data_IF_964653153332
#
_entry.id   IF_964653153332
#
_cell.length_a   1.000
_cell.length_b   1.000
_cell.length_c   1.000
_cell.angle_alpha   90.00
_cell.angle_beta   90.00
_cell.angle_gamma   90.00
#
_symmetry.space_group_name_H-M   'P 1'
#
loop_
_entity.id
_entity.type
_entity.pdbx_description
1 polymer ?
#
# COMPACT_ATOMS: atom_id res chain seq x y z
N UNK A 1 12.51 -38.01 -2.52
CA UNK A 1 12.29 -36.38 -1.51
C UNK A 1 11.10 -36.52 -0.89
N UNK A 2 9.91 -36.19 -1.31
CA UNK A 2 8.02 -36.65 -1.25
C UNK A 2 7.44 -37.52 -1.50
N UNK A 3 6.60 -38.36 -1.00
CA UNK A 3 5.67 -38.98 -1.45
C UNK A 3 5.97 -40.50 -1.34
N UNK A 4 6.99 -41.00 -0.94
CA UNK A 4 7.89 -42.12 -0.68
C UNK A 4 7.69 -42.74 -1.80
N UNK A 5 7.12 -44.32 -1.98
CA UNK A 5 7.41 -45.32 -2.78
C UNK A 5 5.68 -45.22 -3.46
N UNK A 6 4.75 -44.30 -2.99
CA UNK A 6 3.14 -44.17 -3.54
C UNK A 6 3.77 -42.83 -4.52
N UNK A 7 4.56 -42.25 -4.65
CA UNK A 7 4.64 -41.34 -5.47
C UNK A 7 5.69 -42.11 -7.17
N UNK A 8 5.53 -43.26 -7.08
CA UNK A 8 5.76 -43.99 -8.20
C UNK A 8 4.50 -44.72 -8.68
N UNK A 9 4.12 -44.08 -9.94
CA UNK A 9 3.16 -44.67 -10.29
C UNK A 9 3.51 -45.65 -11.14
N UNK A 10 3.26 -47.10 -10.62
CA UNK A 10 3.31 -48.51 -11.17
C UNK A 10 2.61 -48.69 -12.94
N UNK A 11 3.45 -49.23 -14.07
CA UNK A 11 3.27 -49.52 -15.15
C UNK A 11 3.81 -48.92 -16.19
N UNK A 12 3.08 -48.33 -17.26
CA UNK A 12 3.27 -48.10 -18.51
C UNK A 12 4.02 -46.30 -18.50
N UNK A 13 3.57 -45.45 -17.15
CA UNK A 13 4.47 -44.55 -16.44
C UNK A 13 6.10 -44.15 -16.04
N UNK A 14 6.72 -43.69 -16.52
CA UNK A 14 8.13 -43.44 -15.96
C UNK A 14 8.32 -43.88 -14.60
N UNK A 15 9.42 -44.19 -14.40
CA UNK A 15 9.56 -43.37 -12.52
C UNK A 15 10.45 -42.33 -12.40
N UNK A 16 10.90 -41.70 -13.00
CA UNK A 16 11.41 -40.27 -13.46
C UNK A 16 11.19 -39.43 -13.07
N UNK A 17 11.25 -38.43 -12.69
CA UNK A 17 10.50 -37.50 -12.42
C UNK A 17 9.45 -36.66 -13.50
N UNK A 18 7.97 -36.55 -12.83
CA UNK A 18 7.42 -35.41 -14.13
C UNK A 18 7.42 -34.06 -13.62
N UNK A 19 8.39 -33.56 -13.40
CA UNK A 19 8.46 -32.28 -13.39
C UNK A 19 9.32 -31.13 -14.01
N UNK A 20 8.76 -30.32 -15.12
CA UNK A 20 9.67 -29.99 -15.96
C UNK A 20 8.73 -28.64 -16.01
N UNK A 21 10.26 -27.58 -16.28
CA UNK A 21 9.97 -26.16 -15.87
C UNK A 21 9.76 -25.63 -17.16
N UNK A 22 8.44 -25.45 -18.16
CA UNK A 22 7.82 -25.47 -19.66
C UNK A 22 8.62 -23.94 -20.64
N UNK A 23 8.48 -22.88 -19.64
CA UNK A 23 8.63 -21.64 -19.40
C UNK A 23 8.77 -20.28 -18.74
N UNK A 24 10.05 -20.12 -19.29
CA UNK A 24 10.55 -18.97 -18.23
C UNK A 24 9.98 -17.80 -18.96
N UNK A 25 9.83 -16.62 -18.46
CA UNK A 25 9.46 -15.40 -17.90
C UNK A 25 10.63 -14.30 -17.47
N UNK A 26 12.20 -13.95 -17.87
CA UNK A 26 12.63 -13.12 -16.66
C UNK A 26 12.55 -11.66 -17.11
N UNK A 27 13.28 -10.94 -16.62
CA UNK A 27 13.68 -9.51 -17.09
C UNK A 27 15.27 -8.95 -17.38
N UNK A 28 15.37 -8.63 -18.37
CA UNK A 28 16.88 -8.58 -19.21
C UNK A 28 17.55 -7.70 -18.54
N UNK A 29 18.26 -7.46 -18.45
CA UNK A 29 19.48 -6.34 -18.52
C UNK A 29 19.60 -5.08 -18.90
N UNK A 30 18.86 -4.11 -19.18
CA UNK A 30 18.49 -3.15 -20.27
C UNK A 30 17.43 -3.22 -20.66
N UNK A 31 16.58 -3.64 -19.85
CA UNK A 31 14.84 -3.63 -20.16
C UNK A 31 14.30 -4.39 -20.99
N UNK A 32 13.40 -4.91 -21.00
CA UNK A 32 12.76 -5.98 -21.46
C UNK A 32 12.30 -7.36 -20.70
N UNK A 33 11.74 -8.11 -21.60
CA UNK A 33 11.20 -9.45 -20.90
C UNK A 33 11.71 -10.48 -21.53
N UNK A 34 12.46 -11.75 -21.37
CA UNK A 34 13.03 -12.51 -22.22
C UNK A 34 11.81 -13.83 -21.66
N UNK A 35 11.38 -14.53 -22.73
CA UNK A 35 10.10 -15.34 -22.50
C UNK A 35 10.61 -16.74 -23.55
N UNK A 36 11.04 -17.87 -23.09
CA UNK A 36 11.77 -18.97 -23.79
C UNK A 36 10.14 -19.91 -22.91
N UNK A 37 10.15 -20.90 -24.30
CA UNK A 37 9.72 -22.19 -23.94
C UNK A 37 10.56 -23.29 -24.17
N UNK A 38 10.53 -24.45 -23.25
CA UNK A 38 11.35 -25.78 -24.09
C UNK A 38 10.31 -26.95 -24.00
N UNK A 39 10.47 -27.95 -24.84
CA UNK A 39 9.39 -29.22 -25.43
C UNK A 39 9.85 -29.66 -24.18
N UNK A 40 9.06 -31.30 -23.82
CA UNK A 40 8.64 -31.89 -22.97
C UNK A 40 9.77 -32.56 -23.11
N UNK A 41 10.14 -33.24 -21.99
CA UNK A 41 11.18 -34.49 -21.84
C UNK A 41 10.40 -35.51 -22.12
N UNK A 42 10.99 -36.57 -23.53
CA UNK A 42 10.44 -37.95 -23.57
C UNK A 42 9.75 -38.64 -22.53
N UNK A 43 9.95 -38.96 -21.39
CA UNK A 43 9.27 -39.69 -20.41
C UNK A 43 8.26 -38.77 -20.01
N UNK A 44 8.22 -38.03 -19.97
CA UNK A 44 6.77 -36.83 -19.87
C UNK A 44 5.69 -37.17 -21.19
N UNK A 45 6.62 -36.67 -21.77
CA UNK A 45 5.60 -37.01 -23.26
C UNK A 45 4.64 -38.12 -23.52
N UNK A 46 5.38 -39.19 -23.57
CA UNK A 46 5.13 -40.51 -23.24
C UNK A 46 3.47 -40.51 -22.53
N UNK A 47 4.10 -40.09 -21.05
CA UNK A 47 3.07 -40.24 -20.18
C UNK A 47 1.63 -39.37 -20.27
N UNK A 48 2.00 -38.17 -21.03
CA UNK A 48 0.55 -36.97 -21.71
C UNK A 48 -0.01 -38.33 -22.54
N UNK A 49 0.73 -38.68 -23.28
CA UNK A 49 -0.53 -39.58 -24.48
C UNK A 49 -0.72 -40.85 -23.80
N UNK A 50 0.08 -41.42 -22.90
CA UNK A 50 -0.96 -42.24 -22.08
C UNK A 50 -1.89 -41.91 -21.72
N UNK A 51 -2.20 -40.99 -20.74
CA UNK A 51 -3.19 -40.41 -20.31
C UNK A 51 -4.60 -39.78 -21.56
N UNK A 52 -4.12 -39.32 -22.78
CA UNK A 52 -4.84 -38.71 -23.55
C UNK A 52 -5.20 -37.61 -23.48
N UNK A 53 -3.95 -36.90 -22.97
CA UNK A 53 -3.83 -35.53 -22.57
C UNK A 53 -3.48 -34.62 -23.73
N UNK A 54 -4.23 -33.93 -24.52
CA UNK A 54 -3.48 -32.68 -25.43
C UNK A 54 -2.95 -31.43 -24.58
N UNK A 55 -1.77 -31.43 -25.34
CA UNK A 55 -1.18 -30.20 -24.83
C UNK A 55 -1.42 -28.57 -25.47
N UNK A 56 -2.07 -28.68 -26.41
CA UNK A 56 -2.80 -27.31 -26.91
C UNK A 56 -4.05 -27.14 -26.15
N UNK A 57 -4.55 -27.75 -24.69
CA UNK A 57 -5.92 -27.34 -24.71
C UNK A 57 -5.73 -26.85 -23.15
N UNK A 58 -4.72 -26.60 -23.09
CA UNK A 58 -4.53 -25.81 -21.91
C UNK A 58 -4.47 -24.11 -21.42
N UNK A 59 -5.35 -23.87 -21.17
CA UNK A 59 -5.49 -22.24 -20.86
C UNK A 59 -4.93 -21.68 -19.72
N UNK A 60 -3.67 -22.44 -19.39
CA UNK A 60 -2.74 -21.89 -18.34
C UNK A 60 -2.00 -21.12 -18.25
N UNK A 61 -2.26 -19.40 -18.02
CA UNK A 61 -1.62 -18.30 -18.07
C UNK A 61 -0.39 -18.23 -17.01
N UNK A 62 0.40 -17.62 -17.60
CA UNK A 62 1.48 -17.73 -16.56
C UNK A 62 1.00 -16.73 -15.12
N UNK A 63 1.28 -17.21 -13.61
CA UNK A 63 0.65 -16.40 -12.63
C UNK A 63 0.62 -15.35 -12.35
N UNK A 64 2.10 -14.84 -12.93
CA UNK A 64 3.00 -13.53 -12.92
C UNK A 64 2.46 -12.70 -14.01
N UNK A 65 1.53 -12.12 -13.69
CA UNK A 65 1.45 -10.64 -14.45
C UNK A 65 1.49 -9.46 -13.43
N UNK A 66 1.24 -10.02 -12.31
CA UNK A 66 1.21 -8.72 -11.65
C UNK A 66 2.29 -8.26 -10.27
N UNK A 67 2.97 -8.88 -10.51
CA UNK A 67 4.08 -8.02 -9.53
C UNK A 67 5.01 -7.05 -10.13
N UNK A 68 4.02 -6.29 -10.73
CA UNK A 68 4.24 -4.41 -10.77
C UNK A 68 4.47 -4.17 -9.44
N UNK A 69 5.59 -3.82 -9.23
CA UNK A 69 5.90 -3.06 -7.88
C UNK A 69 5.24 -1.48 -8.04
N UNK A 70 4.50 -1.58 -6.88
CA UNK A 70 3.48 -0.25 -6.68
C UNK A 70 4.39 0.89 -6.80
N UNK A 71 3.83 1.57 -8.09
CA UNK A 71 3.88 2.82 -7.82
C UNK A 71 4.71 4.01 -7.20
N UNK A 72 6.01 4.55 -7.14
CA UNK A 72 6.34 5.35 -5.98
C UNK A 72 5.38 6.14 -5.40
N UNK A 73 4.03 7.01 -5.92
CA UNK A 73 2.95 6.91 -5.72
C UNK A 73 2.15 6.34 -4.80
N UNK A 74 2.12 5.17 -5.14
CA UNK A 74 1.33 4.12 -4.65
C UNK A 74 1.80 3.83 -3.41
N UNK A 75 3.22 3.47 -3.44
CA UNK A 75 4.25 3.27 -1.85
C UNK A 75 3.90 4.38 -1.04
N UNK A 76 4.13 5.43 -1.38
CA UNK A 76 3.77 6.79 -0.40
C UNK A 76 2.70 6.69 0.03
N UNK A 77 1.04 6.68 -0.74
CA UNK A 77 -0.13 6.67 -0.46
C UNK A 77 0.00 5.41 0.65
N UNK A 78 0.42 4.44 0.62
CA UNK A 78 -0.13 3.56 1.84
C UNK A 78 0.78 3.52 2.46
N UNK A 79 1.84 3.87 2.66
CA UNK A 79 2.60 4.28 3.84
C UNK A 79 1.90 5.72 4.79
N UNK A 80 1.24 6.66 3.75
CA UNK A 80 0.69 8.09 4.48
C UNK A 80 -0.97 6.95 5.11
N UNK A 81 -1.62 6.40 4.49
CA UNK A 81 -2.48 5.04 5.13
C UNK A 81 -2.07 4.38 6.54
N UNK A 82 -1.20 3.88 6.27
CA UNK A 82 -0.54 3.01 7.66
C UNK A 82 -0.13 4.21 8.82
N UNK A 83 0.28 5.45 8.86
CA UNK A 83 0.99 6.08 10.09
C UNK A 83 -0.29 6.86 10.35
N UNK A 84 -1.58 7.12 9.19
CA UNK A 84 -2.79 7.39 10.27
C UNK A 84 -3.66 6.58 10.38
N UNK A 85 -3.63 5.36 10.66
CA UNK A 85 -4.03 3.97 11.12
C UNK A 85 -3.60 4.20 12.70
N UNK A 86 -2.08 3.84 12.48
CA UNK A 86 -1.12 3.72 13.33
C UNK A 86 -1.49 5.06 14.23
N UNK A 87 -1.59 6.37 13.60
CA UNK A 87 -1.58 7.66 15.01
C UNK A 87 -3.21 7.46 15.74
N UNK A 88 -4.36 6.51 14.42
CA UNK A 88 -5.76 6.84 15.26
C UNK A 88 -5.67 5.35 16.30
N UNK A 89 -5.20 4.51 15.88
CA UNK A 89 -5.19 3.51 17.14
C UNK A 89 -4.63 4.01 18.24
N UNK A 90 -3.41 4.55 18.43
CA UNK A 90 -2.77 5.09 19.62
C UNK A 90 -3.71 6.05 20.42
N UNK A 91 -4.92 6.96 19.69
CA UNK A 91 -5.25 8.35 20.15
C UNK A 91 -6.25 7.06 21.07
N UNK A 92 -6.34 6.26 20.88
CA UNK A 92 -7.59 6.13 22.18
C UNK A 92 -6.78 5.82 23.33
N UNK A 93 -5.67 4.83 23.77
CA UNK A 93 -5.33 5.24 24.68
C UNK A 93 -4.85 6.62 25.81
N UNK A 94 -4.62 7.31 24.96
CA UNK A 94 -4.77 8.61 25.44
C UNK A 94 -5.81 9.00 26.17
N UNK A 95 -6.86 8.57 25.44
CA UNK A 95 -8.64 9.74 25.67
C UNK A 95 -8.83 8.82 27.46
N UNK A 96 -7.93 8.13 27.85
CA UNK A 96 -8.73 7.39 29.35
C UNK A 96 -7.98 7.85 30.49
N UNK A 97 -6.76 8.63 29.91
CA UNK A 97 -5.93 9.69 30.95
C UNK A 97 -6.49 10.77 31.18
N UNK A 98 -7.42 11.58 30.76
CA UNK A 98 -7.85 12.89 30.95
C UNK A 98 -9.36 12.58 31.52
N UNK A 99 -9.94 12.75 32.08
CA UNK A 99 -10.72 12.27 33.37
C UNK A 99 -12.25 13.14 32.47
N UNK A 100 -13.45 12.42 32.90
CA UNK A 100 -14.83 13.28 32.72
C UNK A 100 -14.97 14.39 31.95
N UNK A 101 -16.03 13.97 30.73
CA UNK A 101 -16.11 15.11 29.50
C UNK A 101 -17.36 16.13 30.86
N UNK A 102 -16.37 17.38 31.06
CA UNK A 102 -17.47 18.46 31.48
C UNK A 102 -18.00 18.89 30.25
N UNK A 103 -18.73 19.05 30.34
CA UNK A 103 -20.32 19.91 29.76
C UNK A 103 -20.45 21.42 29.75
N UNK A 104 -19.40 21.93 28.79
CA UNK A 104 -19.69 23.03 28.38
C UNK A 104 -20.89 23.97 28.46
N UNK A 105 -21.12 24.81 29.58
CA UNK A 105 -22.52 25.52 29.40
C UNK A 105 -22.32 26.80 28.77
N UNK A 106 -22.84 27.09 27.68
CA UNK A 106 -22.92 28.00 26.82
C UNK A 106 -23.09 29.54 27.80
N UNK A 107 -22.11 30.75 27.55
CA UNK A 107 -22.96 31.62 27.76
C UNK A 107 -23.01 33.10 26.76
N UNK A 108 -23.58 33.29 26.13
CA UNK A 108 -24.08 34.62 25.32
C UNK A 108 -24.14 35.52 25.81
N UNK A 109 -23.19 36.57 25.02
CA UNK A 109 -23.71 37.94 25.10
C UNK A 109 -24.71 38.68 26.19
N UNK A 110 -23.88 39.62 26.27
CA UNK A 110 -24.67 40.55 26.95
C UNK A 110 -23.98 41.93 27.86
N UNK A 111 -23.81 42.95 27.17
CA UNK A 111 -24.18 44.33 28.00
C UNK A 111 -22.82 44.86 29.26
N UNK A 112 -22.19 46.22 28.28
CA UNK A 112 -21.58 47.09 28.48
C UNK A 112 -21.62 47.61 30.43
N UNK A 113 -20.83 47.72 30.64
CA UNK A 113 -20.27 48.68 31.82
C UNK A 113 -19.24 49.37 31.93
N UNK A 114 -19.48 50.45 31.72
CA UNK A 114 -19.04 51.67 32.48
C UNK A 114 -17.54 51.92 32.69
N UNK A 115 -16.67 52.53 31.96
CA UNK A 115 -15.40 53.27 32.32
C UNK A 115 -15.68 53.99 33.51
N UNK A 116 -14.42 54.71 34.37
CA UNK A 116 -14.47 55.95 35.11
C UNK A 116 -13.67 56.42 34.56
N UNK A 117 -13.85 58.05 34.52
CA UNK A 117 -12.93 58.80 33.86
C UNK A 117 -12.67 59.37 34.94
N UNK A 118 -11.77 60.28 35.46
CA UNK A 118 -11.64 61.69 34.26
C UNK A 118 -10.60 62.15 34.87
N UNK A 119 -9.39 62.51 34.77
CA UNK A 119 -7.81 63.41 34.57
C UNK A 119 -7.92 64.62 33.76
N UNK A 120 -8.55 65.34 33.86
CA UNK A 120 -8.13 66.85 32.78
C UNK A 120 -6.97 67.30 32.70
N UNK A 121 -5.77 67.61 31.64
CA UNK A 121 -4.36 68.44 31.93
C UNK A 121 -4.86 68.44 30.10
N UNK A 122 -5.04 70.16 30.23
CA UNK A 122 -5.17 70.90 28.67
C UNK A 122 -4.07 71.21 28.51
N UNK A 123 -3.44 71.28 27.70
CA UNK A 123 -1.89 71.98 26.85
C UNK A 123 -2.31 71.59 24.86
N UNK A 124 -2.21 73.01 24.35
CA UNK A 124 -2.92 72.97 23.04
C UNK A 124 -2.10 73.07 22.03
N UNK A 125 -2.68 72.97 20.63
CA UNK A 125 -2.00 72.30 19.68
C UNK A 125 -1.15 73.40 18.66
N UNK A 126 -0.24 73.37 18.10
CA UNK A 126 0.73 73.62 16.93
C UNK A 126 1.69 72.71 16.42
N UNK A 127 2.00 72.71 15.14
CA UNK A 127 2.01 73.41 13.94
C UNK A 127 2.68 73.06 12.57
N UNK A 128 2.61 72.63 12.16
CA UNK A 128 2.93 72.42 10.63
C UNK A 128 4.63 72.09 9.85
N UNK A 129 4.93 72.01 8.70
CA UNK A 129 5.62 71.20 8.14
C UNK A 129 6.77 71.14 7.34
N UNK A 130 7.11 70.12 7.00
CA UNK A 130 8.12 69.71 6.23
C UNK A 130 8.84 68.49 5.64
N UNK A 131 8.85 68.10 4.45
CA UNK A 131 9.06 68.06 3.29
C UNK A 131 10.23 67.78 2.51
N UNK A 132 10.26 66.71 2.06
CA UNK A 132 11.48 66.46 0.52
C UNK A 132 11.87 65.16 0.16
N UNK A 133 11.46 64.33 -0.50
CA UNK A 133 12.26 63.88 -1.94
C UNK A 133 12.78 62.26 -1.01
#
# INVERSE_FOLDING_TARGET
KYGGQDAFLTGSVSRKMHLHARRLIIAQPGGGKLDVTAELPEHFAASMEQLGFDMSLSDAKPLREDINERTPTEKKQAARRHAKEYRKSRRGERKTRGGEPQRKLGKKSGGASVKPGKGKGKGKPAGKPKGRN
#
